data_IF_722460007105
#
_entry.id   IF_722460007105
#
_cell.length_a   1.000
_cell.length_b   1.000
_cell.length_c   1.000
_cell.angle_alpha   90.00
_cell.angle_beta   90.00
_cell.angle_gamma   90.00
#
_symmetry.space_group_name_H-M   'P 1'
#
loop_
_entity.id
_entity.type
_entity.pdbx_description
1 polymer ?
#
# COMPACT_ATOMS: atom_id res chain seq x y z
N UNK A 1 -8.67 -13.55 1.38
CA UNK A 1 -7.36 -13.37 0.85
C UNK A 1 -8.02 -12.88 -1.03
N UNK A 2 -7.56 -11.38 -1.32
CA UNK A 2 -7.39 -10.48 -1.97
C UNK A 2 -6.05 -11.08 -3.16
N UNK A 3 -6.81 -11.23 -4.79
CA UNK A 3 -5.24 -11.25 -5.65
C UNK A 3 -5.50 -10.22 -6.78
N UNK A 4 -6.35 -9.15 -6.59
CA UNK A 4 -5.94 -8.22 -8.16
C UNK A 4 -6.39 -7.13 -6.96
N UNK A 5 -6.11 -5.71 -7.90
CA UNK A 5 -5.95 -4.81 -7.32
C UNK A 5 -7.16 -4.04 -7.91
N UNK A 6 -8.21 -4.34 -8.43
CA UNK A 6 -9.44 -3.98 -8.33
C UNK A 6 -10.33 -4.30 -6.77
N UNK A 7 -9.87 -5.93 -6.44
CA UNK A 7 -10.90 -6.07 -5.37
C UNK A 7 -10.33 -5.47 -4.07
N UNK A 8 -8.91 -5.02 -4.19
CA UNK A 8 -8.05 -4.07 -3.36
C UNK A 8 -9.09 -3.07 -3.08
N UNK A 9 -9.29 -2.00 -4.02
CA UNK A 9 -10.38 -1.46 -3.58
C UNK A 9 -11.43 -1.41 -3.51
N UNK A 10 -12.54 -2.23 -4.12
CA UNK A 10 -13.55 -2.77 -4.43
C UNK A 10 -13.58 -3.36 -2.62
N UNK A 11 -12.91 -3.83 -1.90
CA UNK A 11 -13.39 -3.76 -0.37
C UNK A 11 -12.71 -2.73 0.30
N UNK A 12 -11.62 -1.73 0.07
CA UNK A 12 -12.12 -0.58 1.00
C UNK A 12 -13.02 0.41 0.41
N UNK A 13 -13.78 0.25 -0.47
CA UNK A 13 -14.94 1.26 -0.98
C UNK A 13 -15.79 0.89 -0.42
N UNK A 14 -16.36 -0.48 -0.31
CA UNK A 14 -17.26 -1.42 0.02
C UNK A 14 -17.07 -1.06 1.12
N UNK A 15 -16.35 -0.85 2.45
CA UNK A 15 -16.39 -0.73 3.60
C UNK A 15 -16.26 0.95 3.94
N UNK A 16 -16.68 1.52 2.70
CA UNK A 16 -17.07 3.11 3.15
C UNK A 16 -15.33 3.89 3.16
N UNK A 17 -14.57 3.53 3.25
CA UNK A 17 -13.12 3.90 3.01
C UNK A 17 -12.53 4.81 1.94
N UNK A 18 -11.59 5.82 2.47
CA UNK A 18 -11.42 6.84 1.25
C UNK A 18 -9.99 6.34 0.91
N UNK A 19 -9.05 5.38 0.80
CA UNK A 19 -7.55 5.25 0.67
C UNK A 19 -7.51 5.60 -0.78
N UNK A 20 -8.41 4.86 -1.73
CA UNK A 20 -8.25 5.26 -3.03
C UNK A 20 -9.17 6.76 -3.98
N UNK A 21 -9.18 7.13 -2.78
CA UNK A 21 -10.57 8.41 -2.89
C UNK A 21 -9.29 9.33 -4.47
N UNK A 22 -10.05 10.03 -4.75
CA UNK A 22 -9.23 10.72 -5.54
C UNK A 22 -8.86 12.02 -5.20
N UNK A 23 -9.32 12.43 -3.92
CA UNK A 23 -8.97 13.65 -2.79
C UNK A 23 -7.48 12.69 -2.07
N UNK A 24 -7.48 11.55 -1.53
CA UNK A 24 -6.50 11.00 -0.98
C UNK A 24 -5.43 10.85 -1.81
N UNK A 25 -5.54 10.57 -2.77
CA UNK A 25 -4.45 9.75 -4.04
C UNK A 25 -3.66 10.89 -4.73
N UNK A 26 -4.47 12.05 -4.53
CA UNK A 26 -3.47 13.43 -5.29
C UNK A 26 -3.30 14.27 -3.83
N UNK A 27 -3.48 14.39 -2.62
CA UNK A 27 -3.06 14.51 -1.38
C UNK A 27 -1.26 14.36 -1.28
N UNK A 28 -1.59 12.98 -1.04
CA UNK A 28 0.16 12.04 -1.47
C UNK A 28 1.01 11.83 -2.35
N UNK A 29 0.31 12.30 -3.68
CA UNK A 29 1.19 12.31 -5.11
C UNK A 29 1.20 10.91 -5.27
N UNK A 30 -0.02 9.94 -5.16
CA UNK A 30 0.02 8.36 -4.72
C UNK A 30 0.02 7.57 -6.36
N UNK A 31 0.32 6.46 -6.84
CA UNK A 31 0.80 5.90 -7.55
C UNK A 31 0.74 4.35 -7.57
N UNK A 32 -0.19 3.64 -7.14
CA UNK A 32 -0.30 2.23 -7.17
C UNK A 32 0.69 1.51 -8.00
N UNK A 33 0.91 0.02 -7.62
CA UNK A 33 2.26 -0.55 -8.52
C UNK A 33 0.88 -1.83 -8.89
N UNK A 34 0.54 -2.02 -9.84
CA UNK A 34 -0.14 -3.36 -10.31
C UNK A 34 -0.10 -4.65 -9.60
N UNK A 35 1.02 -4.70 -9.34
CA UNK A 35 1.28 -6.07 -9.00
C UNK A 35 0.72 -5.93 -7.43
N UNK A 36 -0.23 -7.06 -7.15
CA UNK A 36 -0.33 -7.55 -5.89
C UNK A 36 0.35 -8.99 -4.99
N UNK A 37 0.18 -8.82 -3.51
CA UNK A 37 0.53 -10.14 -3.00
C UNK A 37 -0.42 -10.67 -2.37
N UNK A 38 -0.92 -11.90 -2.69
CA UNK A 38 -2.12 -12.30 -2.01
C UNK A 38 -1.42 -12.81 -0.10
N UNK A 39 -2.18 -12.79 0.82
CA UNK A 39 -1.11 -13.55 1.88
C UNK A 39 -2.64 -13.39 2.74
N UNK A 40 -2.48 -14.48 4.05
CA UNK A 40 -3.84 -14.66 4.58
C UNK A 40 -4.67 -13.73 5.42
N UNK A 41 -5.91 -13.45 5.45
CA UNK A 41 -6.85 -12.30 6.30
C UNK A 41 -6.64 -11.30 5.33
N UNK A 42 -6.10 -10.55 3.84
CA UNK A 42 -5.75 -9.71 2.52
C UNK A 42 -4.71 -10.17 1.46
N UNK A 43 -3.86 -8.99 1.25
CA UNK A 43 -3.13 -8.75 0.45
C UNK A 43 -2.03 -7.99 0.47
N UNK A 44 -0.76 -7.86 0.30
CA UNK A 44 0.32 -6.54 0.48
C UNK A 44 0.02 -6.24 -1.20
N UNK A 45 0.48 -4.77 -1.49
CA UNK A 45 0.48 -4.02 -2.36
C UNK A 45 1.91 -3.18 -2.20
N UNK A 46 1.71 -2.61 -3.61
CA UNK A 46 3.16 -1.39 -3.44
C UNK A 46 2.38 -0.03 -3.93
N UNK A 47 2.65 1.36 -3.35
CA UNK A 47 2.58 2.40 -4.11
C UNK A 47 3.60 3.59 -4.44
N UNK A 48 3.75 4.06 -4.55
CA UNK A 48 5.35 5.46 -5.04
C UNK A 48 3.80 6.23 -4.54
N UNK A 49 4.71 7.52 -3.28
CA UNK A 49 3.93 8.75 -3.28
C UNK A 49 4.91 9.79 -3.46
N UNK A 50 4.64 11.05 -3.93
CA UNK A 50 5.79 12.60 -4.40
C UNK A 50 4.78 13.42 -3.40
N UNK A 51 5.58 13.80 -2.08
CA UNK A 51 4.92 14.93 -1.30
C UNK A 51 5.15 16.43 -1.86
N UNK A 52 4.04 17.24 -2.45
CA UNK A 52 4.67 18.24 -3.23
C UNK A 52 3.91 19.30 -2.28
N UNK A 53 4.44 20.05 -2.25
CA UNK A 53 3.42 21.54 -1.76
C UNK A 53 3.89 23.17 -2.60
N UNK A 54 3.62 24.05 -2.05
CA UNK A 54 4.04 25.15 -3.12
C UNK A 54 5.38 25.75 -2.76
N UNK A 55 6.14 24.83 -2.25
CA UNK A 55 7.65 25.23 -1.72
C UNK A 55 8.31 24.74 -1.94
N UNK A 56 7.72 23.15 -1.93
CA UNK A 56 9.02 21.94 -2.06
C UNK A 56 8.41 20.72 -2.95
N UNK A 57 9.15 20.13 -3.93
CA UNK A 57 8.46 18.76 -4.35
C UNK A 57 9.66 18.07 -3.96
N UNK A 58 9.46 16.81 -2.94
CA UNK A 58 10.16 15.71 -2.59
C UNK A 58 10.39 14.56 -3.76
N UNK A 59 11.62 14.02 -3.56
CA UNK A 59 11.82 12.87 -4.63
C UNK A 59 10.63 11.76 -4.44
N UNK A 60 10.29 11.28 -5.39
CA UNK A 60 9.34 9.44 -5.30
C UNK A 60 9.76 8.68 -4.87
N UNK A 61 9.21 8.37 -3.63
CA UNK A 61 9.20 6.88 -2.88
C UNK A 61 8.65 5.89 -2.68
N UNK A 62 8.67 5.44 -2.22
CA UNK A 62 7.86 3.84 -2.06
C UNK A 62 7.25 3.20 -0.74
N UNK A 63 6.32 3.02 -0.87
CA UNK A 63 5.71 2.18 0.90
C UNK A 63 5.17 1.04 0.32
N UNK A 64 5.16 -0.23 1.25
CA UNK A 64 4.05 -1.09 1.33
C UNK A 64 2.78 -1.44 2.03
N UNK A 65 1.81 -1.62 1.36
CA UNK A 65 0.48 -1.45 2.23
C UNK A 65 0.02 -2.76 2.22
N UNK A 66 -0.48 -2.87 3.42
CA UNK A 66 -1.36 -4.16 3.31
C UNK A 66 -3.03 -3.73 3.44
N UNK A 67 -4.00 -4.49 2.92
CA UNK A 67 -5.03 -4.15 2.58
C UNK A 67 -5.74 -5.85 3.54
N UNK A 68 -6.53 -5.87 4.35
CA UNK A 68 -7.59 -6.47 4.98
C UNK A 68 -8.32 -7.11 3.83
N UNK A 69 -8.91 -8.41 3.86
CA UNK A 69 -10.21 -9.01 3.41
C UNK A 69 -11.70 -7.91 4.00
N UNK A 70 -11.63 -7.28 4.78
CA UNK A 70 -12.61 -6.33 5.34
C UNK A 70 -12.16 -4.69 4.86
N UNK A 71 -11.19 -4.71 3.92
CA UNK A 71 -10.82 -3.17 3.06
C UNK A 71 -10.03 -2.45 3.87
N UNK A 72 -9.70 -2.51 5.07
CA UNK A 72 -8.81 -1.55 6.10
C UNK A 72 -7.42 -1.37 5.56
N UNK A 73 -6.59 -0.52 5.40
CA UNK A 73 -5.55 -0.24 4.75
C UNK A 73 -4.11 0.43 5.73
N UNK A 74 -3.44 -0.64 6.43
CA UNK A 74 -2.15 -0.43 6.84
C UNK A 74 -0.95 -0.01 6.20
N UNK A 75 0.11 1.00 6.50
CA UNK A 75 1.32 0.53 6.20
C UNK A 75 2.16 -0.49 6.77
N UNK A 76 2.78 -0.97 6.43
CA UNK A 76 3.99 -2.40 6.82
C UNK A 76 5.26 -1.87 6.36
N UNK A 77 5.80 -1.28 7.86
CA UNK A 77 6.94 -0.49 8.01
C UNK A 77 6.74 0.74 7.62
N UNK A 78 7.65 1.48 7.83
CA UNK A 78 7.95 2.87 7.25
C UNK A 78 7.07 3.65 6.11
N UNK A 79 6.13 4.62 6.12
CA UNK A 79 5.84 5.05 5.12
C UNK A 79 7.28 5.98 4.38
N UNK A 80 7.11 5.70 2.97
CA UNK A 80 8.29 6.65 2.47
C UNK A 80 9.55 5.45 2.78
N UNK A 81 9.86 4.06 3.25
CA UNK A 81 10.70 3.78 3.17
C UNK A 81 11.88 3.32 1.93
N UNK A 82 11.28 3.16 0.70
CA UNK A 82 12.08 2.57 -0.42
C UNK A 82 12.43 3.83 -1.58
N UNK A 83 13.41 3.46 -2.11
CA UNK A 83 14.00 4.49 -3.20
C UNK A 83 13.49 3.93 -4.34
N UNK A 84 13.26 2.84 -4.32
CA UNK A 84 12.81 2.21 -5.50
C UNK A 84 11.74 1.28 -5.92
N UNK A 85 11.16 0.84 -6.64
CA UNK A 85 9.94 0.15 -6.99
C UNK A 85 10.20 -1.15 -7.08
N UNK A 86 11.76 -1.98 -7.25
CA UNK A 86 12.37 -3.28 -7.36
C UNK A 86 12.69 -3.41 -5.62
N UNK A 87 12.75 -2.38 -4.91
CA UNK A 87 13.00 -2.75 -3.42
C UNK A 87 11.84 -3.16 -2.37
N UNK A 88 10.66 -2.18 -3.04
CA UNK A 88 9.26 -2.50 -2.45
C UNK A 88 8.59 -3.56 -2.81
N UNK A 89 8.82 -3.70 -3.82
CA UNK A 89 7.85 -5.23 -4.25
C UNK A 89 9.32 -6.59 -4.31
N UNK A 90 10.73 -6.09 -3.63
CA UNK A 90 11.07 -7.78 -3.17
C UNK A 90 11.00 -7.60 -1.51
N UNK A 91 10.73 -6.50 -0.89
CA UNK A 91 10.06 -6.61 0.55
C UNK A 91 8.88 -6.94 0.60
N UNK A 92 7.78 -6.56 -0.15
CA UNK A 92 6.21 -6.85 -0.10
C UNK A 92 6.73 -8.55 -0.67
N UNK A 93 7.26 -9.27 -1.58
CA UNK A 93 7.52 -10.87 -2.06
C UNK A 93 8.08 -11.13 -0.46
N UNK A 94 9.04 -10.75 0.41
CA UNK A 94 9.25 -11.58 1.53
C UNK A 94 8.48 -11.63 2.58
N UNK A 95 8.06 -10.30 2.79
CA UNK A 95 6.77 -10.17 3.77
C UNK A 95 5.44 -11.65 3.30
N UNK A 96 5.10 -11.57 2.03
CA UNK A 96 4.19 -12.31 1.59
C UNK A 96 4.48 -13.68 1.68
N UNK A 97 5.85 -14.22 1.95
CA UNK A 97 6.36 -15.22 2.04
C UNK A 97 6.55 -16.00 3.50
N UNK A 98 6.32 -15.12 4.41
CA UNK A 98 6.58 -15.18 5.46
C UNK A 98 5.29 -14.64 6.65
N UNK A 99 4.57 -14.59 6.47
CA UNK A 99 2.98 -13.41 6.32
C UNK A 99 2.41 -14.37 7.76
N UNK A 100 2.55 -13.27 8.77
CA UNK A 100 1.60 -13.98 10.10
C UNK A 100 0.84 -12.40 10.51
N UNK A 101 -0.11 -12.63 10.58
CA UNK A 101 -1.55 -11.62 10.93
C UNK A 101 -0.59 -10.89 11.93
N UNK A 102 0.30 -11.54 12.94
CA UNK A 102 0.82 -10.52 14.11
C UNK A 102 1.84 -9.55 13.13
N UNK A 103 2.23 -9.37 11.79
CA UNK A 103 3.33 -8.79 11.59
C UNK A 103 2.47 -7.71 11.23
N UNK A 104 0.86 -7.30 11.83
CA UNK A 104 0.57 -5.70 11.08
C UNK A 104 0.80 -5.02 12.07
N UNK A 105 0.80 -4.99 13.62
CA UNK A 105 0.33 -3.98 14.05
C UNK A 105 1.73 -3.50 14.89
N UNK A 106 2.75 -3.07 14.37
CA UNK A 106 3.90 -2.38 14.54
C UNK A 106 4.46 -1.86 13.54
N UNK A 107 3.85 -0.34 14.21
CA UNK A 107 3.82 0.66 13.18
C UNK A 107 3.77 2.36 13.63
#
# INVERSE_FOLDING_TARGET
MLKTLQQIKDANEGAGLKWFSPGAMRYFGSRISGKVYPVENGALFVTSEQLISASFSRARKYSVHFCSDDGEIRTVGEFQAYRTLREAQQQAKKLAATWKEEDADHA
#
